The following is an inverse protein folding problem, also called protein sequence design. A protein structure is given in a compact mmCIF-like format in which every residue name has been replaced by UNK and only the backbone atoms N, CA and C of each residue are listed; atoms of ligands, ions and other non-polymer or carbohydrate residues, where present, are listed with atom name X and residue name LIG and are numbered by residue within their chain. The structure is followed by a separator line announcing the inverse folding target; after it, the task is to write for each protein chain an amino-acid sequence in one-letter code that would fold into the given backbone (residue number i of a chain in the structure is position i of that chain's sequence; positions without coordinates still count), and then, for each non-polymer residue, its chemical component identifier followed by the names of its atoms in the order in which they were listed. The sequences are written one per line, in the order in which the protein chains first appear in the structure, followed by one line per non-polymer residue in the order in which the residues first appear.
data_IF_616714442127
#
_entry.id   IF_616714442127
#
_cell.length_a   1.000
_cell.length_b   1.000
_cell.length_c   1.000
_cell.angle_alpha   90.00
_cell.angle_beta   90.00
_cell.angle_gamma   90.00
#
_symmetry.space_group_name_H-M   'P 1'
#
loop_
_entity.id
_entity.type
_entity.pdbx_description
1 polymer ?
#
# COMPACT_ATOMS: atom_id res chain seq x y z
N UNK A 1 28.08 -23.67 -37.37
CA UNK A 1 27.52 -24.79 -36.67
C UNK A 1 27.93 -24.36 -35.16
N UNK A 2 26.97 -24.53 -34.59
CA UNK A 2 27.03 -24.51 -32.76
C UNK A 2 27.70 -25.43 -32.22
N UNK A 3 28.49 -25.54 -31.68
CA UNK A 3 29.44 -26.74 -31.11
C UNK A 3 28.74 -27.42 -30.06
N UNK A 4 28.58 -28.71 -30.69
CA UNK A 4 27.75 -29.84 -29.84
C UNK A 4 27.79 -29.83 -28.27
N UNK A 5 29.00 -28.79 -27.67
CA UNK A 5 28.81 -28.83 -26.06
C UNK A 5 28.20 -27.87 -25.57
N UNK A 6 28.00 -26.38 -26.64
CA UNK A 6 26.85 -26.12 -26.20
C UNK A 6 25.28 -26.00 -25.89
N UNK A 7 25.21 -27.15 -26.98
CA UNK A 7 24.00 -27.52 -27.24
C UNK A 7 23.50 -28.56 -26.03
N UNK A 8 24.73 -29.10 -25.26
CA UNK A 8 24.30 -30.10 -24.42
C UNK A 8 24.24 -29.45 -23.06
N UNK A 9 25.12 -28.36 -23.17
CA UNK A 9 24.92 -27.44 -21.80
C UNK A 9 23.88 -26.44 -21.32
N UNK A 10 23.18 -26.11 -22.69
CA UNK A 10 21.86 -25.31 -23.03
C UNK A 10 20.77 -26.35 -22.54
N UNK A 11 20.90 -27.30 -23.25
CA UNK A 11 19.63 -28.34 -22.72
C UNK A 11 19.63 -29.02 -21.37
N UNK A 12 21.09 -29.31 -20.77
CA UNK A 12 21.03 -29.26 -19.11
C UNK A 12 20.38 -28.08 -18.61
N UNK A 13 21.10 -27.25 -18.83
CA UNK A 13 20.49 -26.01 -17.92
C UNK A 13 18.91 -25.71 -18.25
N UNK A 14 18.45 -26.06 -19.50
CA UNK A 14 16.94 -25.79 -19.48
C UNK A 14 16.46 -27.22 -18.70
N UNK A 15 16.85 -28.57 -18.66
CA UNK A 15 15.94 -29.30 -18.10
C UNK A 15 16.24 -29.11 -16.50
N UNK A 16 17.31 -27.93 -15.81
CA UNK A 16 17.54 -28.20 -14.75
C UNK A 16 16.32 -26.68 -14.52
N UNK A 17 16.00 -25.90 -15.13
CA UNK A 17 15.43 -24.68 -14.90
C UNK A 17 13.86 -25.35 -15.06
N UNK A 18 12.99 -26.66 -16.06
CA UNK A 18 11.99 -27.18 -16.55
C UNK A 18 11.91 -28.57 -15.46
N UNK A 19 13.09 -28.86 -14.92
CA UNK A 19 12.65 -29.76 -14.21
C UNK A 19 11.77 -28.61 -13.00
N UNK A 20 10.65 -28.99 -12.01
CA UNK A 20 9.64 -27.98 -11.60
C UNK A 20 10.51 -28.03 -10.63
N UNK A 21 11.01 -27.02 -9.96
CA UNK A 21 11.58 -26.88 -8.61
C UNK A 21 9.94 -27.24 -7.47
N UNK A 22 10.00 -28.32 -6.76
CA UNK A 22 8.48 -28.40 -6.24
C UNK A 22 7.91 -27.04 -5.78
N UNK A 23 6.58 -27.45 -6.39
CA UNK A 23 5.64 -25.85 -6.36
C UNK A 23 6.14 -25.62 -4.91
N UNK A 24 7.08 -24.31 -4.64
CA UNK A 24 7.91 -24.11 -3.52
C UNK A 24 7.19 -23.98 -2.54
N UNK A 25 6.70 -24.70 -1.64
CA UNK A 25 5.40 -24.12 -0.54
C UNK A 25 6.56 -23.00 0.23
N UNK A 26 5.89 -21.74 -0.33
CA UNK A 26 7.08 -20.88 0.66
C UNK A 26 6.33 -20.67 2.55
N UNK A 27 7.65 -20.94 3.20
CA UNK A 27 7.87 -20.67 4.58
C UNK A 27 7.08 -19.60 4.99
N UNK A 28 6.65 -20.05 5.94
CA UNK A 28 5.60 -18.71 6.44
C UNK A 28 6.15 -16.97 6.41
N UNK A 29 7.42 -16.70 6.69
CA UNK A 29 7.87 -15.68 6.27
C UNK A 29 8.12 -15.12 4.99
N UNK A 30 7.86 -16.33 4.14
CA UNK A 30 8.70 -16.16 2.48
C UNK A 30 7.25 -15.84 1.71
N UNK A 31 5.65 -16.49 2.58
CA UNK A 31 4.53 -16.33 2.12
C UNK A 31 3.85 -14.40 2.50
N UNK A 32 4.42 -13.86 3.69
CA UNK A 32 4.55 -12.56 3.69
C UNK A 32 5.25 -11.80 3.47
N UNK A 33 6.49 -12.03 3.27
CA UNK A 33 7.21 -11.15 2.30
C UNK A 33 6.77 -11.36 0.53
N UNK A 34 6.25 -12.00 0.35
CA UNK A 34 5.70 -12.34 -1.21
C UNK A 34 4.62 -11.12 -1.26
N UNK A 35 3.60 -10.83 -0.10
CA UNK A 35 2.66 -10.36 -0.15
C UNK A 35 2.92 -8.79 0.24
N UNK A 36 3.67 -8.38 1.24
CA UNK A 36 4.40 -7.04 1.17
C UNK A 36 5.56 -6.55 0.37
N UNK A 37 5.88 -6.95 -0.96
CA UNK A 37 6.27 -7.21 -2.19
C UNK A 37 5.57 -6.46 -2.95
N UNK A 38 4.27 -7.25 -3.30
CA UNK A 38 3.45 -7.65 -4.81
C UNK A 38 2.45 -6.30 -3.95
N UNK A 39 1.95 -6.09 -3.09
CA UNK A 39 0.98 -5.27 -2.25
C UNK A 39 1.39 -3.92 -1.58
N UNK A 40 1.05 -2.68 -1.90
CA UNK A 40 1.06 -1.30 -1.43
C UNK A 40 1.06 -1.65 0.26
N UNK A 41 0.00 -2.28 0.25
CA UNK A 41 -0.11 -2.63 1.69
C UNK A 41 -1.17 -3.91 1.89
N UNK A 42 -0.59 -4.62 3.45
CA UNK A 42 -1.55 -6.03 4.19
C UNK A 42 -2.36 -5.26 4.80
N UNK A 43 -3.70 -6.02 4.70
CA UNK A 43 -4.74 -5.89 5.93
C UNK A 43 -5.19 -7.28 6.38
N UNK A 44 -5.83 -7.83 7.75
CA UNK A 44 -6.45 -8.37 7.67
C UNK A 44 -7.90 -8.90 6.90
N UNK A 45 -8.43 -7.85 6.34
CA UNK A 45 -9.49 -8.01 5.14
C UNK A 45 -9.37 -8.68 4.25
N UNK A 46 -8.29 -8.07 3.40
CA UNK A 46 -7.35 -8.39 2.05
C UNK A 46 -6.50 -9.50 2.20
N UNK A 47 -5.86 -9.79 3.43
CA UNK A 47 -5.12 -11.10 3.48
C UNK A 47 -5.18 -11.94 4.59
N UNK A 48 -6.14 -12.05 4.87
CA UNK A 48 -6.95 -13.38 5.80
C UNK A 48 -5.80 -14.07 6.66
N UNK A 49 -5.91 -14.73 5.40
CA UNK A 49 -4.41 -16.18 5.57
C UNK A 49 -3.16 -15.26 6.12
N UNK A 50 -2.61 -14.62 5.77
CA UNK A 50 -0.66 -14.26 5.73
C UNK A 50 -1.17 -13.15 7.11
N UNK A 51 -2.66 -12.31 7.40
CA UNK A 51 -1.91 -11.71 8.48
C UNK A 51 -1.34 -11.67 9.99
N UNK A 52 -2.35 -13.33 10.33
CA UNK A 52 -1.81 -13.75 11.54
C UNK A 52 -0.35 -14.43 11.36
N UNK A 53 0.21 -14.98 10.38
CA UNK A 53 1.70 -15.35 9.96
C UNK A 53 2.57 -13.93 10.10
N UNK A 54 1.89 -12.76 9.34
CA UNK A 54 2.76 -11.44 10.22
C UNK A 54 3.03 -10.85 11.83
N UNK A 55 1.49 -11.00 12.30
CA UNK A 55 1.88 -10.57 13.54
C UNK A 55 2.98 -11.90 14.61
N UNK A 56 2.58 -13.30 13.98
CA UNK A 56 3.75 -14.13 14.50
C UNK A 56 5.22 -14.06 14.71
N UNK A 57 5.52 -13.49 13.02
CA UNK A 57 6.91 -13.69 12.99
C UNK A 57 7.15 -12.03 12.68
N UNK A 58 6.24 -10.95 13.23
CA UNK A 58 6.52 -9.66 13.14
C UNK A 58 8.08 -8.86 13.44
N UNK A 59 8.85 -9.78 14.29
CA UNK A 59 10.12 -8.96 14.48
C UNK A 59 11.30 -10.10 13.71
N UNK A 60 11.13 -10.49 13.60
CA UNK A 60 11.75 -11.64 12.23
C UNK A 60 11.74 -11.29 11.13
N UNK A 61 10.89 -10.54 10.43
CA UNK A 61 10.53 -9.73 9.44
C UNK A 61 10.30 -8.64 8.98
N UNK A 62 10.35 -7.94 9.93
CA UNK A 62 10.98 -6.67 10.70
C UNK A 62 12.76 -6.40 10.25
N UNK A 63 13.24 -7.24 10.97
CA UNK A 63 14.47 -7.37 11.08
C UNK A 63 15.39 -8.14 9.02
N UNK A 64 14.91 -8.76 9.09
CA UNK A 64 14.81 -9.40 7.46
C UNK A 64 15.09 -7.64 6.42
N UNK A 65 13.94 -6.77 6.77
CA UNK A 65 13.72 -5.86 6.05
C UNK A 65 14.76 -4.90 6.23
N UNK A 66 15.41 -4.51 7.71
CA UNK A 66 16.15 -3.55 8.10
C UNK A 66 17.67 -3.94 7.73
N UNK A 67 17.97 -5.16 7.83
CA UNK A 67 19.55 -5.72 6.52
C UNK A 67 19.22 -4.83 5.60
N UNK A 68 18.47 -4.96 4.69
CA UNK A 68 18.54 -4.66 3.48
C UNK A 68 18.48 -3.30 3.39
N UNK A 69 18.63 -2.57 4.45
CA UNK A 69 18.77 -0.80 4.50
C UNK A 69 17.85 0.13 3.93
N UNK A 70 17.09 -0.30 3.17
CA UNK A 70 16.01 0.43 2.70
C UNK A 70 14.56 0.35 3.01
N UNK A 71 14.18 -0.40 3.32
CA UNK A 71 12.79 -0.94 3.94
C UNK A 71 12.84 -1.02 5.01
N UNK A 72 11.67 -0.48 5.90
CA UNK A 72 11.05 -0.10 7.67
C UNK A 72 9.62 -0.83 7.28
N UNK A 73 9.61 -2.10 7.98
CA UNK A 73 8.30 -2.25 8.03
C UNK A 73 7.37 -1.71 9.04
N UNK A 74 6.07 -1.61 8.71
CA UNK A 74 5.40 -1.10 9.79
C UNK A 74 4.05 -1.54 9.49
N UNK A 75 3.59 -1.66 11.21
CA UNK A 75 2.67 -2.43 11.57
C UNK A 75 2.14 -2.06 12.41
N UNK A 76 0.26 -1.63 11.47
CA UNK A 76 -0.71 -0.64 12.24
C UNK A 76 -1.38 -1.76 12.91
N UNK A 77 -2.92 -1.56 13.55
CA UNK A 77 -3.72 -2.40 13.86
C UNK A 77 -4.23 -2.98 13.43
N UNK A 78 -4.61 -2.68 11.80
CA UNK A 78 -5.42 -2.55 10.67
C UNK A 78 -4.75 -3.13 9.13
N UNK A 79 -3.69 -2.74 9.10
CA UNK A 79 -2.17 -2.57 7.98
C UNK A 79 -0.87 -3.07 8.33
N UNK A 80 -0.02 -3.36 7.15
CA UNK A 80 1.18 -3.27 7.22
C UNK A 80 1.37 -2.57 6.47
N UNK A 81 2.81 -1.88 5.85
CA UNK A 81 3.67 -2.13 4.48
C UNK A 81 5.16 -1.90 4.60
N UNK A 82 5.50 -2.07 3.51
CA UNK A 82 7.05 -1.55 3.41
C UNK A 82 7.62 -0.28 3.05
N UNK A 83 8.32 0.04 3.87
CA UNK A 83 8.55 1.75 3.81
C UNK A 83 9.53 2.09 3.35
N UNK A 84 9.74 2.91 1.85
CA UNK A 84 11.17 2.74 1.42
C UNK A 84 11.46 4.07 1.95
N UNK A 85 12.66 4.33 2.53
CA UNK A 85 13.42 5.37 3.56
C UNK A 85 14.11 6.13 2.74
N UNK A 86 14.14 5.76 1.68
CA UNK A 86 14.45 7.26 0.53
C UNK A 86 13.56 7.58 0.02
N UNK A 87 12.12 7.39 0.03
CA UNK A 87 10.68 7.54 -0.74
C UNK A 87 10.72 9.19 0.07
N UNK A 88 10.76 10.35 -0.95
CA UNK A 88 10.26 11.88 -0.34
C UNK A 88 8.52 11.59 -0.49
N UNK A 89 8.11 12.25 1.21
CA UNK A 89 6.74 12.62 1.12
C UNK A 89 6.03 13.32 -0.42
N UNK A 90 4.95 13.01 -0.56
CA UNK A 90 4.53 13.72 -1.66
C UNK A 90 3.78 14.74 -1.41
N UNK A 91 3.87 16.18 -1.55
CA UNK A 91 3.37 17.48 -1.05
C UNK A 91 2.67 18.02 -2.05
N UNK A 92 2.57 17.40 -3.25
CA UNK A 92 1.31 17.56 -4.06
C UNK A 92 0.00 18.13 -3.79
N UNK A 93 -0.80 19.08 -3.95
CA UNK A 93 -2.16 19.55 -3.66
C UNK A 93 -3.22 18.35 -3.13
N UNK A 94 -3.39 17.88 -5.06
CA UNK A 94 -4.32 16.44 -5.20
C UNK A 94 -4.04 15.34 -4.21
N UNK A 95 -3.02 15.08 -3.82
CA UNK A 95 -2.59 14.21 -2.62
C UNK A 95 -3.07 14.52 -1.34
N UNK A 96 -3.01 15.70 -0.77
CA UNK A 96 -3.24 16.26 0.45
C UNK A 96 -4.51 16.03 0.44
N UNK A 97 -5.33 16.73 -0.64
CA UNK A 97 -6.99 16.42 -0.23
C UNK A 97 -7.28 15.31 -0.64
N UNK A 98 -6.51 14.24 -1.36
CA UNK A 98 -7.33 12.82 -1.02
C UNK A 98 -7.02 12.52 0.40
N UNK A 99 -6.08 12.77 0.94
CA UNK A 99 -6.21 11.98 2.37
C UNK A 99 -7.37 12.63 3.09
N UNK A 100 -7.78 13.88 3.05
CA UNK A 100 -8.53 14.32 4.17
C UNK A 100 -10.28 13.34 2.81
N UNK A 101 -10.25 13.89 1.98
CA UNK A 101 -11.53 12.96 1.27
C UNK A 101 -11.44 11.63 2.00
N UNK A 102 -10.25 10.37 1.88
CA UNK A 102 -10.09 9.36 2.49
C UNK A 102 -10.72 9.38 3.72
N UNK A 103 -10.62 10.61 5.04
CA UNK A 103 -10.99 10.33 6.16
C UNK A 103 -12.32 10.63 6.03
N UNK A 104 -13.13 11.43 5.58
CA UNK A 104 -14.36 12.16 5.16
C UNK A 104 -15.40 11.02 4.71
N UNK A 105 -14.88 10.14 3.97
CA UNK A 105 -15.87 8.79 3.43
C UNK A 105 -16.46 7.92 4.64
N UNK A 106 -15.68 7.86 6.01
CA UNK A 106 -16.15 7.58 7.18
C UNK A 106 -16.50 5.92 6.63
N UNK A 107 -17.68 5.66 6.60
CA UNK A 107 -18.06 4.08 6.12
C UNK A 107 -18.28 3.46 4.61
N UNK A 108 -18.18 5.04 4.00
CA UNK A 108 -18.87 4.91 2.55
C UNK A 108 -19.67 5.88 1.72
N UNK A 109 -19.19 6.32 0.62
CA UNK A 109 -20.05 7.53 -0.13
C UNK A 109 -20.65 6.55 -1.06
N UNK A 110 -22.14 7.23 -2.13
CA UNK A 110 -22.17 6.53 -3.34
C UNK A 110 -21.45 7.16 -4.17
N UNK A 111 -20.92 6.50 -5.52
CA UNK A 111 -20.16 6.61 -6.39
C UNK A 111 -20.56 7.97 -7.32
N UNK A 112 -21.46 8.79 -6.86
CA UNK A 112 -22.09 10.01 -7.26
C UNK A 112 -21.76 11.52 -6.59
N UNK A 113 -21.97 10.94 -5.20
CA UNK A 113 -21.64 11.51 -4.12
C UNK A 113 -19.91 11.95 -3.78
N UNK A 114 -18.76 11.31 -4.44
CA UNK A 114 -17.28 11.14 -4.51
C UNK A 114 -16.75 12.69 -5.00
N UNK A 115 -17.26 12.73 -6.04
CA UNK A 115 -17.01 14.23 -7.09
C UNK A 115 -17.46 15.78 -5.60
N UNK A 116 -18.72 15.56 -5.34
CA UNK A 116 -19.33 16.77 -4.70
C UNK A 116 -18.47 16.82 -3.22
N UNK A 117 -18.01 15.56 -2.62
CA UNK A 117 -17.32 15.73 -1.49
C UNK A 117 -15.86 15.96 -1.78
N UNK A 118 -14.96 15.13 -3.12
CA UNK A 118 -13.87 16.14 -3.08
C UNK A 118 -13.64 17.72 -3.13
N UNK A 119 -15.26 18.28 -4.01
CA UNK A 119 -15.21 19.74 -4.51
C UNK A 119 -15.11 20.45 -3.05
N UNK A 120 -16.00 19.71 -2.04
CA UNK A 120 -16.21 20.15 -0.70
C UNK A 120 -14.41 20.47 0.24
N UNK A 121 -14.02 19.35 -0.03
CA UNK A 121 -12.55 19.27 0.41
C UNK A 121 -11.36 20.41 0.03
N UNK A 122 -11.54 20.19 -1.55
CA UNK A 122 -10.62 21.02 -1.85
C UNK A 122 -11.21 22.76 -1.51
N UNK A 123 -12.22 23.32 -1.47
CA UNK A 123 -12.64 24.45 -1.16
C UNK A 123 -12.25 24.63 0.07
N UNK A 124 -12.13 23.43 1.12
CA UNK A 124 -11.95 23.72 2.48
C UNK A 124 -10.02 24.04 2.59
N UNK A 125 -9.47 22.72 2.03
CA UNK A 125 -7.99 22.81 2.43
C UNK A 125 -7.19 24.23 1.38
N UNK A 126 -7.65 24.34 0.48
CA UNK A 126 -7.05 24.93 -0.45
C UNK A 126 -8.31 26.29 -1.17
N UNK A 127 -8.58 27.22 -0.66
CA UNK A 127 -9.68 28.33 -1.20
C UNK A 127 -9.03 28.87 -2.31
N UNK A 128 -10.18 29.04 -3.15
CA UNK A 128 -9.47 29.60 -4.57
C UNK A 128 -8.55 29.12 -5.27
N UNK A 129 -7.95 27.85 -4.98
CA UNK A 129 -7.07 27.13 -5.89
C UNK A 129 -8.12 26.11 -6.86
N UNK A 130 -7.91 25.86 -7.93
CA UNK A 130 -8.76 24.80 -9.29
C UNK A 130 -7.71 23.58 -8.95
N UNK A 131 -8.41 22.35 -8.03
CA UNK A 131 -7.85 20.96 -8.38
C UNK A 131 -8.96 20.71 -9.08
N UNK A 132 -8.46 19.43 -10.12
CA UNK A 132 -9.44 19.20 -10.82
C UNK A 132 -9.97 17.49 -10.36
N UNK A 133 -11.46 17.10 -9.94
CA UNK A 133 -11.50 16.41 -9.12
C UNK A 133 -11.27 15.14 -9.51
N UNK A 134 -10.98 15.00 -10.88
CA UNK A 134 -10.30 13.56 -11.47
C UNK A 134 -8.62 13.63 -11.26
N UNK A 135 -7.90 14.09 -10.41
CA UNK A 135 -6.37 14.51 -10.24
C UNK A 135 -6.69 14.16 -8.67
N UNK A 136 -7.72 14.25 -7.81
CA UNK A 136 -7.84 14.02 -6.42
C UNK A 136 -7.95 12.26 -6.38
N UNK A 137 -9.20 12.00 -7.14
CA UNK A 137 -9.39 10.39 -7.86
C UNK A 137 -8.13 9.46 -8.07
N UNK A 138 -7.46 9.88 -8.87
CA UNK A 138 -6.51 9.53 -9.35
C UNK A 138 -5.54 9.04 -8.20
N UNK A 139 -5.22 10.49 -7.36
CA UNK A 139 -4.58 10.08 -5.72
C UNK A 139 -4.89 9.14 -5.30
N UNK A 140 -6.22 9.34 -4.79
CA UNK A 140 -7.11 8.02 -3.88
C UNK A 140 -6.90 6.99 -4.26
N UNK A 141 -6.69 6.33 -5.56
CA UNK A 141 -6.57 4.97 -6.22
C UNK A 141 -5.00 4.64 -6.69
N UNK A 142 -4.41 5.73 -6.62
CA UNK A 142 -2.55 5.37 -6.87
C UNK A 142 -2.46 5.29 -5.50
N UNK A 143 -2.60 5.45 -4.18
CA UNK A 143 -2.17 5.62 -2.69
C UNK A 143 -3.12 4.43 -2.01
N UNK A 144 -4.06 3.63 -2.78
CA UNK A 144 -4.79 2.96 -2.36
C UNK A 144 -5.64 3.62 -1.12
N UNK A 145 -6.34 4.57 -0.91
CA UNK A 145 -6.73 5.07 -0.12
C UNK A 145 -7.90 4.98 -0.02
N UNK A 146 -8.76 4.02 -1.24
CA UNK A 146 -10.55 3.95 -1.20
C UNK A 146 -10.50 2.69 -2.15
N UNK A 147 -11.65 2.45 -2.02
CA UNK A 147 -11.86 0.98 -2.91
C UNK A 147 -13.45 1.13 -2.79
N UNK A 148 -13.61 0.50 -4.38
CA UNK A 148 -15.06 0.53 -5.00
C UNK A 148 -15.63 -0.73 -3.76
N UNK A 149 -16.81 -0.49 -3.05
CA UNK A 149 -17.65 -1.80 -2.58
C UNK A 149 -18.88 -1.24 -3.05
N UNK A 150 -19.82 -2.14 -4.23
CA UNK A 150 -21.23 -2.20 -4.75
C UNK A 150 -21.93 -0.65 -4.72
N UNK A 151 -21.23 0.25 -5.65
CA UNK A 151 -21.06 1.56 -5.72
C UNK A 151 -20.93 2.17 -4.52
N UNK A 152 -20.53 2.02 -3.49
CA UNK A 152 -19.89 2.49 -2.84
C UNK A 152 -18.03 2.60 -3.02
N UNK A 153 -17.79 4.25 -2.50
CA UNK A 153 -16.35 4.73 -2.38
C UNK A 153 -16.03 4.52 -0.54
N UNK A 154 -15.20 3.68 -0.34
CA UNK A 154 -15.15 2.74 1.14
C UNK A 154 -13.79 3.34 1.19
N UNK A 155 -13.34 4.05 2.60
CA UNK A 155 -11.81 3.95 2.93
C UNK A 155 -11.04 2.36 3.05
N UNK A 156 -9.88 2.44 2.98
CA UNK A 156 -8.61 1.31 3.02
C UNK A 156 -8.54 1.72 4.14
N UNK A 157 -7.88 0.54 5.29
CA UNK A 157 -7.70 0.69 6.49
C UNK A 157 -6.10 0.98 6.58
N UNK A 158 -5.27 1.43 5.44
CA UNK A 158 -4.23 2.54 5.42
C UNK A 158 -4.36 3.91 5.59
N UNK A 159 -5.84 4.42 5.55
CA UNK A 159 -6.04 5.74 6.08
C UNK A 159 -5.93 5.87 7.13
N UNK A 160 -6.26 4.66 8.30
CA UNK A 160 -5.98 4.96 9.28
C UNK A 160 -3.68 5.47 9.99
N UNK A 161 -3.57 5.26 9.05
CA UNK A 161 -1.79 5.78 8.58
C UNK A 161 -1.91 7.26 8.72
N UNK A 162 -2.23 7.75 8.22
CA UNK A 162 -2.27 9.48 8.16
C UNK A 162 -3.14 9.88 9.45
N UNK A 163 -3.02 10.28 10.49
CA UNK A 163 -3.36 11.29 11.39
C UNK A 163 -3.73 12.70 10.84
N UNK A 164 -4.78 13.03 10.21
CA UNK A 164 -5.16 14.71 9.95
C UNK A 164 -5.17 15.23 11.42
N UNK A 165 -3.90 15.52 12.15
CA UNK A 165 -3.97 16.06 13.19
C UNK A 165 -4.40 17.74 12.62
N UNK A 166 -5.76 18.38 12.88
CA UNK A 166 -6.33 19.20 13.07
C UNK A 166 -5.69 20.26 14.06
N UNK A 167 -5.26 21.47 13.62
CA UNK A 167 -4.32 22.27 14.58
C UNK A 167 -4.42 22.92 15.63
N UNK A 168 -5.51 21.99 16.39
CA UNK A 168 -6.96 22.95 17.34
C UNK A 168 -6.27 22.09 19.10
N UNK A 169 -4.79 21.64 19.47
CA UNK A 169 -4.24 20.96 20.23
C UNK A 169 -2.59 21.54 20.21
N UNK A 170 -1.97 22.43 19.59
CA UNK A 170 -0.67 23.09 20.30
C UNK A 170 -0.75 23.84 20.93
N UNK A 171 -2.21 24.56 21.22
CA UNK A 171 -2.08 25.52 22.46
C UNK A 171 -2.22 24.86 24.13
N UNK A 172 -1.12 24.50 24.47
CA UNK A 172 -1.61 23.58 25.78
C UNK A 172 -0.66 23.00 26.37
N UNK A 173 0.37 23.32 26.49
CA UNK A 173 1.86 23.22 27.59
C UNK A 173 2.69 24.07 27.74
N UNK A 174 2.18 24.12 28.72
CA UNK A 174 3.06 25.51 30.22
C UNK A 174 4.31 24.95 30.46
#
# INVERSE_FOLDING_TARGET
EVSPDFNEFAQNLVNHLTQSAPANDLNELQQVNRVLLAEQFMSPKTNPQTWPLLVAHKEEIADQWHQGGRFILEVGDHYALLLDSQRQPSVAKPYLVALTVAHELGAGVQADELTPTIKAATEALFPGFTIQPSQVKAALIENDLMSDQDDYWVPTPIVARFLVETDEQSEGET
#
